data_IF_495025037370
#
_entry.id   IF_495025037370
#
_cell.length_a   1.000
_cell.length_b   1.000
_cell.length_c   1.000
_cell.angle_alpha   90.00
_cell.angle_beta   90.00
_cell.angle_gamma   90.00
#
_symmetry.space_group_name_H-M   'P 1'
#
loop_
_entity.id
_entity.type
_entity.pdbx_description
1 polymer ?
#
# COMPACT_ATOMS: atom_id res chain seq x y z
N UNK A 1 8.48 26.71 -100.65
CA UNK A 1 6.80 25.66 -100.97
C UNK A 1 5.82 25.77 -99.80
N UNK A 2 4.75 26.41 -99.94
CA UNK A 2 4.18 26.25 -99.19
C UNK A 2 2.24 24.73 -99.23
N UNK A 3 1.84 24.33 -98.64
CA UNK A 3 0.69 23.66 -99.11
C UNK A 3 -0.31 24.21 -99.09
N UNK A 4 -1.38 23.92 -100.20
CA UNK A 4 -2.32 24.53 -100.36
C UNK A 4 -3.59 24.27 -98.87
N UNK A 5 -4.24 25.00 -98.53
CA UNK A 5 -4.79 25.02 -97.47
C UNK A 5 -6.48 23.95 -98.44
N UNK A 6 -6.53 23.20 -97.30
CA UNK A 6 -8.17 22.54 -97.70
C UNK A 6 -8.98 23.74 -97.65
N UNK A 7 -10.09 23.66 -98.70
CA UNK A 7 -11.37 24.38 -98.32
C UNK A 7 -12.09 24.54 -97.46
N UNK A 8 -12.25 25.44 -96.35
CA UNK A 8 -12.93 25.38 -94.58
C UNK A 8 -14.75 24.89 -95.56
N UNK A 9 -15.43 23.84 -94.97
CA UNK A 9 -16.55 23.91 -95.66
C UNK A 9 -17.33 24.92 -94.91
N UNK A 10 -18.57 25.02 -95.77
CA UNK A 10 -19.11 26.54 -95.28
C UNK A 10 -20.50 26.08 -94.37
N UNK A 11 -20.88 26.90 -93.38
CA UNK A 11 -21.74 26.15 -92.32
C UNK A 11 -23.33 25.97 -93.21
N UNK A 12 -23.64 24.66 -92.43
CA UNK A 12 -24.28 23.83 -92.88
C UNK A 12 -25.91 24.77 -92.45
N UNK A 13 -26.53 25.37 -93.25
CA UNK A 13 -27.52 25.69 -93.16
C UNK A 13 -28.61 25.07 -91.61
N UNK A 14 -28.63 25.33 -90.67
CA UNK A 14 -29.61 24.31 -89.50
C UNK A 14 -30.96 25.11 -90.15
N UNK A 15 -32.08 24.04 -91.02
CA UNK A 15 -33.38 24.25 -91.10
C UNK A 15 -34.02 23.99 -89.82
N UNK A 16 -35.23 25.25 -89.56
CA UNK A 16 -35.54 25.19 -88.51
C UNK A 16 -37.26 24.29 -88.84
N UNK A 17 -37.03 23.59 -87.25
CA UNK A 17 -38.20 22.94 -87.24
C UNK A 17 -39.48 23.95 -87.65
N UNK A 18 -40.75 23.05 -88.32
CA UNK A 18 -42.25 23.88 -88.43
C UNK A 18 -43.19 23.56 -87.68
N UNK A 19 -43.59 24.17 -87.27
CA UNK A 19 -44.74 24.10 -86.08
C UNK A 19 -45.98 24.36 -87.17
N UNK A 20 -47.42 24.51 -86.36
CA UNK A 20 -48.58 24.37 -86.76
C UNK A 20 -49.21 26.00 -87.31
N UNK A 21 -48.18 26.83 -87.01
CA UNK A 21 -48.20 28.22 -87.01
C UNK A 21 -47.01 28.78 -87.53
N UNK A 22 -45.86 28.26 -88.79
CA UNK A 22 -44.76 28.53 -88.97
C UNK A 22 -43.89 28.09 -87.97
N UNK A 23 -42.41 28.70 -88.25
CA UNK A 23 -41.13 28.06 -87.29
C UNK A 23 -41.56 28.31 -86.28
N UNK A 24 -40.29 27.41 -85.77
CA UNK A 24 -40.54 27.22 -83.90
C UNK A 24 -39.58 28.30 -82.82
N UNK A 25 -40.72 29.17 -82.75
CA UNK A 25 -39.99 30.13 -82.61
C UNK A 25 -39.18 30.43 -81.23
N UNK A 26 -39.10 28.99 -80.28
CA UNK A 26 -37.25 29.64 -79.59
C UNK A 26 -36.32 28.84 -80.18
N UNK A 27 -36.48 27.93 -81.23
CA UNK A 27 -35.57 27.44 -81.65
C UNK A 27 -34.94 28.64 -82.88
N UNK A 28 -35.52 29.90 -83.48
CA UNK A 28 -35.12 30.49 -83.94
C UNK A 28 -34.48 31.57 -83.23
N UNK A 29 -35.07 31.94 -82.12
CA UNK A 29 -34.92 33.03 -80.80
C UNK A 29 -33.29 32.50 -80.22
N UNK A 30 -33.17 31.44 -79.86
CA UNK A 30 -31.81 30.60 -79.21
C UNK A 30 -30.97 31.19 -80.74
N UNK A 31 -31.23 30.33 -82.18
CA UNK A 31 -30.17 30.56 -82.94
C UNK A 31 -30.01 31.96 -83.14
N UNK A 32 -30.81 32.88 -83.23
CA UNK A 32 -30.71 34.51 -83.08
C UNK A 32 -29.93 35.05 -82.50
N UNK A 33 -29.71 34.59 -80.82
CA UNK A 33 -28.81 34.48 -79.56
C UNK A 33 -27.45 34.67 -80.55
N UNK A 34 -27.26 32.66 -80.42
CA UNK A 34 -26.12 32.57 -80.88
C UNK A 34 -25.54 33.23 -82.02
N UNK A 35 -26.65 33.87 -83.35
CA UNK A 35 -25.45 34.50 -84.23
C UNK A 35 -25.42 35.64 -84.08
N UNK A 36 -25.82 36.59 -82.56
CA UNK A 36 -25.93 37.35 -82.05
C UNK A 36 -24.85 37.41 -81.46
N UNK A 37 -24.27 36.67 -80.69
CA UNK A 37 -23.05 36.50 -80.38
C UNK A 37 -22.00 35.94 -80.89
N UNK A 38 -22.33 34.97 -81.92
CA UNK A 38 -21.06 34.73 -82.79
C UNK A 38 -20.38 36.08 -83.44
N UNK A 39 -21.38 36.76 -84.04
CA UNK A 39 -20.93 38.04 -84.45
C UNK A 39 -20.25 39.26 -83.47
N UNK A 40 -21.05 39.49 -82.40
CA UNK A 40 -20.16 39.46 -80.99
C UNK A 40 -18.90 39.72 -81.15
N UNK A 41 -18.66 38.27 -81.04
CA UNK A 41 -17.10 37.82 -80.61
C UNK A 41 -16.41 38.08 -82.11
N UNK A 42 -16.91 37.66 -83.44
CA UNK A 42 -16.26 38.13 -84.95
C UNK A 42 -16.01 39.68 -84.23
N UNK A 43 -16.66 40.40 -84.01
CA UNK A 43 -16.42 41.44 -84.27
C UNK A 43 -15.13 42.21 -83.29
N UNK A 44 -15.48 41.80 -82.19
CA UNK A 44 -14.11 41.95 -81.91
C UNK A 44 -12.38 41.22 -81.84
N UNK A 45 -13.13 39.79 -82.21
CA UNK A 45 -11.33 39.18 -82.66
C UNK A 45 -11.39 40.20 -84.21
N UNK A 46 -11.98 40.58 -84.98
CA UNK A 46 -11.42 41.52 -86.19
C UNK A 46 -11.17 42.74 -85.85
N UNK A 47 -12.06 43.38 -85.11
CA UNK A 47 -11.04 44.78 -84.10
C UNK A 47 -9.70 44.86 -83.52
N UNK A 48 -9.99 43.43 -82.69
CA UNK A 48 -8.50 43.33 -82.22
C UNK A 48 -7.12 42.63 -83.32
N UNK A 49 -7.60 42.31 -84.13
CA UNK A 49 -6.53 41.55 -85.44
C UNK A 49 -6.23 43.47 -86.12
N UNK A 50 -7.60 43.85 -86.27
CA UNK A 50 -7.09 45.28 -87.01
C UNK A 50 -5.81 46.04 -85.82
N UNK A 51 -6.04 46.30 -84.51
CA UNK A 51 -5.40 46.73 -83.51
C UNK A 51 -4.13 46.34 -84.00
N UNK A 52 -3.71 44.92 -83.47
CA UNK A 52 -2.52 44.23 -84.03
C UNK A 52 -2.25 44.17 -85.00
N UNK A 53 -2.52 44.41 -86.15
CA UNK A 53 -2.16 44.89 -88.09
C UNK A 53 -1.92 46.08 -87.81
N UNK A 54 -2.20 47.23 -87.18
CA UNK A 54 -1.96 48.71 -87.10
C UNK A 54 -0.80 48.63 -86.04
N UNK A 55 -0.70 48.29 -85.29
CA UNK A 55 0.55 48.07 -83.90
C UNK A 55 1.81 47.02 -84.90
N UNK A 56 1.43 45.94 -85.84
CA UNK A 56 2.92 45.36 -86.62
C UNK A 56 3.17 46.08 -87.95
N UNK A 57 1.99 47.17 -88.14
CA UNK A 57 2.47 48.30 -89.67
C UNK A 57 3.48 49.56 -88.93
N UNK A 58 3.15 49.75 -87.55
CA UNK A 58 4.21 50.74 -86.90
C UNK A 58 5.67 50.34 -86.75
N UNK A 59 5.54 48.94 -85.92
CA UNK A 59 6.77 48.36 -85.24
C UNK A 59 7.85 48.46 -86.91
N UNK A 60 7.39 47.38 -88.01
CA UNK A 60 7.92 47.34 -89.47
C UNK A 60 8.05 48.73 -89.96
N UNK A 61 7.49 50.15 -89.58
CA UNK A 61 7.98 50.80 -90.31
C UNK A 61 8.98 51.73 -89.48
N UNK A 62 9.20 51.50 -87.89
CA UNK A 62 10.04 51.66 -87.13
C UNK A 62 11.43 51.29 -87.89
N UNK A 63 11.36 49.43 -87.82
CA UNK A 63 12.23 48.62 -88.29
C UNK A 63 12.69 49.30 -89.85
N UNK A 64 11.86 49.51 -90.81
CA UNK A 64 12.79 49.96 -91.81
C UNK A 64 13.26 51.63 -91.90
N UNK A 65 12.78 52.05 -90.99
CA UNK A 65 13.57 53.27 -90.64
C UNK A 65 15.15 52.72 -90.31
N UNK A 66 14.93 52.38 -88.91
CA UNK A 66 16.67 51.99 -88.16
C UNK A 66 17.42 51.48 -89.13
N UNK A 67 16.91 50.47 -90.02
CA UNK A 67 17.64 49.41 -91.05
C UNK A 67 17.65 50.16 -92.60
N UNK A 68 17.63 51.57 -92.55
CA UNK A 68 17.65 52.32 -93.47
C UNK A 68 18.89 53.43 -93.05
N UNK A 69 18.92 53.97 -91.45
CA UNK A 69 19.65 54.88 -90.82
C UNK A 69 20.97 53.97 -90.55
N UNK A 70 20.99 52.77 -90.39
CA UNK A 70 22.21 51.58 -89.99
C UNK A 70 22.95 51.60 -91.39
N UNK A 71 22.08 51.73 -92.13
CA UNK A 71 22.84 51.20 -93.75
C UNK A 71 23.13 52.72 -94.02
N UNK A 72 22.98 53.71 -93.92
CA UNK A 72 23.77 54.89 -93.97
C UNK A 72 25.18 55.00 -93.49
N UNK A 73 24.73 54.98 -92.09
CA UNK A 73 25.67 54.69 -91.53
C UNK A 73 27.03 53.79 -91.17
N UNK A 74 26.38 52.49 -91.75
CA UNK A 74 27.53 51.35 -92.62
C UNK A 74 28.54 51.82 -93.57
N UNK A 75 27.59 52.37 -94.87
CA UNK A 75 27.93 52.57 -96.38
C UNK A 75 28.94 53.85 -95.75
N UNK A 76 28.53 55.17 -94.55
CA UNK A 76 29.70 55.99 -94.16
C UNK A 76 30.89 55.55 -93.88
N UNK A 77 31.18 54.23 -93.14
CA UNK A 77 32.20 53.34 -91.93
C UNK A 77 32.73 53.21 -93.38
N UNK A 78 32.10 52.04 -94.66
CA UNK A 78 32.73 51.83 -95.61
C UNK A 78 33.83 52.44 -96.59
N UNK A 79 33.22 53.44 -96.67
CA UNK A 79 33.41 54.51 -97.90
C UNK A 79 34.63 55.50 -97.28
N UNK A 80 35.19 55.19 -96.10
CA UNK A 80 36.59 55.79 -95.49
C UNK A 80 36.56 55.49 -94.15
N UNK A 81 37.68 54.39 -94.06
CA UNK A 81 37.71 53.52 -92.92
C UNK A 81 38.80 53.95 -91.72
N UNK A 82 39.64 55.34 -92.49
CA UNK A 82 40.14 56.12 -91.45
C UNK A 82 39.68 57.30 -91.08
N UNK A 83 38.86 57.81 -91.86
CA UNK A 83 37.77 59.20 -91.75
C UNK A 83 37.66 59.34 -90.45
N UNK A 84 37.46 60.81 -90.13
CA UNK A 84 36.28 61.12 -88.75
C UNK A 84 35.20 60.23 -88.42
N UNK A 85 34.16 60.51 -89.76
CA UNK A 85 32.96 59.67 -89.58
C UNK A 85 33.06 58.45 -89.04
N UNK A 86 34.02 57.91 -89.62
CA UNK A 86 33.56 56.26 -89.24
C UNK A 86 34.41 56.05 -87.99
N UNK A 87 35.08 56.96 -87.89
CA UNK A 87 36.32 56.56 -86.02
C UNK A 87 35.41 57.12 -85.15
N UNK A 88 34.09 58.29 -85.44
CA UNK A 88 33.08 58.41 -84.13
C UNK A 88 32.20 57.19 -84.31
N UNK A 89 31.14 56.50 -85.55
CA UNK A 89 30.44 55.47 -85.76
C UNK A 89 31.01 54.44 -84.62
N UNK A 90 32.11 54.33 -84.85
CA UNK A 90 33.20 53.04 -84.46
C UNK A 90 32.60 53.66 -82.79
N UNK A 91 33.02 54.52 -82.28
CA UNK A 91 33.13 54.81 -81.19
C UNK A 91 31.53 54.52 -80.23
N UNK A 92 30.72 55.09 -80.89
CA UNK A 92 29.65 54.68 -80.69
C UNK A 92 29.03 53.68 -80.54
N UNK A 93 29.43 52.61 -81.49
CA UNK A 93 28.96 51.31 -81.72
C UNK A 93 29.82 50.33 -80.16
N UNK A 94 31.10 50.65 -80.07
CA UNK A 94 31.76 50.57 -78.82
C UNK A 94 31.40 50.74 -77.91
N UNK A 95 30.65 51.39 -77.15
CA UNK A 95 29.94 52.35 -76.26
C UNK A 95 28.98 51.80 -76.08
N UNK A 96 27.83 51.18 -76.84
CA UNK A 96 26.86 50.62 -77.10
C UNK A 96 26.79 48.98 -76.70
N UNK A 97 27.62 48.63 -77.22
CA UNK A 97 28.56 46.94 -77.39
C UNK A 97 28.82 47.02 -75.46
N UNK A 98 29.00 48.23 -75.11
CA UNK A 98 29.87 47.94 -73.80
C UNK A 98 28.81 48.53 -72.52
N UNK A 99 27.48 49.45 -73.02
CA UNK A 99 26.63 49.39 -72.27
C UNK A 99 25.92 47.80 -72.63
N UNK A 100 25.74 47.15 -73.33
CA UNK A 100 24.98 45.66 -73.51
C UNK A 100 26.19 45.04 -72.46
N UNK A 101 27.03 44.91 -72.70
CA UNK A 101 28.08 44.17 -71.80
C UNK A 101 27.61 44.40 -69.94
N UNK A 102 27.19 45.83 -69.51
CA UNK A 102 27.03 46.37 -68.31
C UNK A 102 25.45 45.69 -67.90
N UNK A 103 24.89 45.63 -69.15
CA UNK A 103 23.77 44.88 -68.71
C UNK A 103 23.82 43.46 -68.59
N UNK A 104 24.07 42.69 -69.38
CA UNK A 104 24.36 41.69 -69.48
C UNK A 104 25.39 41.56 -67.62
N UNK A 105 26.31 41.99 -67.37
CA UNK A 105 27.13 41.64 -66.31
C UNK A 105 25.98 42.25 -65.30
N UNK A 106 25.21 42.91 -64.94
CA UNK A 106 24.08 43.65 -63.96
C UNK A 106 23.45 42.44 -63.76
N UNK A 107 22.86 41.94 -65.10
CA UNK A 107 21.65 40.74 -65.02
C UNK A 107 22.18 39.40 -64.44
N UNK A 108 23.51 38.90 -64.95
CA UNK A 108 24.50 37.93 -64.17
C UNK A 108 23.90 38.03 -62.55
N UNK A 109 24.97 39.35 -62.28
CA UNK A 109 25.10 39.73 -60.63
C UNK A 109 23.77 40.12 -59.75
N UNK A 110 22.54 40.14 -60.50
CA UNK A 110 21.20 39.76 -59.99
C UNK A 110 20.67 38.63 -60.05
N UNK A 111 20.83 37.69 -61.55
CA UNK A 111 20.65 36.36 -61.04
C UNK A 111 21.18 35.84 -59.66
N UNK A 112 22.47 35.39 -59.84
CA UNK A 112 23.42 35.38 -58.81
C UNK A 112 23.49 35.88 -57.83
N UNK A 113 22.64 36.79 -57.16
CA UNK A 113 22.31 37.76 -55.86
C UNK A 113 20.81 36.41 -55.46
N UNK A 114 20.11 36.48 -56.60
CA UNK A 114 18.54 36.31 -56.33
C UNK A 114 18.98 34.56 -56.21
N UNK A 115 20.26 33.59 -56.91
CA UNK A 115 20.23 32.17 -56.43
C UNK A 115 20.81 32.27 -54.90
N UNK A 116 21.62 32.83 -54.80
CA UNK A 116 21.99 32.99 -53.23
C UNK A 116 21.18 33.19 -52.34
N UNK A 117 20.33 33.88 -52.01
CA UNK A 117 19.28 33.89 -51.30
C UNK A 117 18.11 33.07 -51.33
N UNK A 118 18.10 32.46 -52.57
CA UNK A 118 16.97 31.17 -52.85
C UNK A 118 17.73 29.91 -52.11
N UNK A 119 19.15 29.75 -52.39
CA UNK A 119 20.32 28.81 -51.36
C UNK A 119 20.28 29.00 -50.16
N UNK A 120 20.35 30.16 -49.55
CA UNK A 120 20.63 30.56 -47.93
C UNK A 120 19.12 30.29 -47.46
N UNK A 121 18.21 30.67 -47.81
CA UNK A 121 16.52 30.66 -47.16
C UNK A 121 16.20 28.80 -47.65
N UNK A 122 16.51 28.06 -48.91
CA UNK A 122 16.41 26.97 -48.86
C UNK A 122 17.15 25.90 -47.43
N UNK A 123 18.06 26.34 -47.15
CA UNK A 123 19.25 26.02 -46.43
C UNK A 123 18.65 26.57 -45.08
N UNK A 124 18.18 27.40 -44.35
CA UNK A 124 17.40 28.19 -43.35
C UNK A 124 16.22 27.15 -43.28
N UNK A 125 15.76 27.21 -44.00
CA UNK A 125 14.58 26.40 -43.66
C UNK A 125 14.37 25.22 -43.33
N UNK A 126 15.45 24.36 -43.94
CA UNK A 126 15.82 23.08 -44.25
C UNK A 126 16.55 22.57 -42.63
N UNK A 127 17.52 23.55 -42.18
CA UNK A 127 17.90 23.90 -40.54
C UNK A 127 17.06 23.81 -39.91
N UNK A 128 15.89 24.63 -40.10
CA UNK A 128 14.53 24.72 -38.98
C UNK A 128 14.16 23.21 -38.67
N UNK A 129 13.91 22.71 -40.00
CA UNK A 129 12.69 21.70 -40.46
C UNK A 129 13.69 20.33 -39.61
N UNK A 130 14.61 20.44 -39.15
CA UNK A 130 15.75 19.33 -39.17
C UNK A 130 15.64 19.51 -37.53
N UNK A 131 15.62 20.90 -36.92
CA UNK A 131 15.99 21.01 -35.81
C UNK A 131 14.46 20.93 -34.70
N UNK A 132 13.43 20.99 -35.41
CA UNK A 132 11.57 20.89 -35.19
C UNK A 132 11.38 19.52 -34.96
N UNK A 133 12.21 18.81 -36.17
CA UNK A 133 11.87 17.00 -36.06
C UNK A 133 13.03 16.85 -34.70
N UNK A 134 14.03 17.05 -34.42
CA UNK A 134 14.82 16.54 -33.50
C UNK A 134 14.31 17.00 -32.04
N UNK A 135 13.78 18.38 -32.14
CA UNK A 135 13.23 18.57 -30.73
C UNK A 135 12.05 17.53 -30.58
N UNK A 136 11.38 17.18 -31.43
CA UNK A 136 10.22 16.05 -31.16
C UNK A 136 10.64 14.68 -31.14
N UNK A 137 10.95 14.34 -31.92
CA UNK A 137 12.09 13.34 -31.67
C UNK A 137 12.97 12.69 -30.46
N UNK A 138 13.14 13.77 -29.71
CA UNK A 138 13.23 13.83 -28.08
C UNK A 138 12.27 14.28 -27.70
N UNK A 139 11.33 15.06 -27.64
CA UNK A 139 10.35 14.58 -26.65
C UNK A 139 9.09 13.93 -26.52
N UNK A 140 9.03 12.90 -27.86
CA UNK A 140 8.93 11.91 -27.77
C UNK A 140 9.71 10.61 -27.13
N UNK A 141 11.04 10.74 -27.60
CA UNK A 141 11.79 10.08 -26.18
C UNK A 141 11.34 10.25 -24.93
N UNK A 142 11.70 11.32 -24.62
CA UNK A 142 11.42 11.81 -22.95
C UNK A 142 10.28 11.24 -22.51
N UNK A 143 8.88 11.15 -23.42
CA UNK A 143 7.76 10.75 -23.47
C UNK A 143 7.65 9.29 -22.93
N UNK A 144 7.98 8.61 -23.40
CA UNK A 144 8.36 7.36 -23.72
C UNK A 144 9.44 6.66 -22.12
N UNK A 145 10.22 7.53 -22.30
CA UNK A 145 11.30 7.05 -21.06
C UNK A 145 10.60 7.06 -19.72
N UNK A 146 9.93 8.57 -19.50
CA UNK A 146 8.76 9.06 -18.58
C UNK A 146 7.52 7.79 -18.29
N UNK A 147 7.26 7.19 -19.33
CA UNK A 147 5.58 6.30 -19.05
C UNK A 147 6.59 4.88 -18.89
N UNK A 148 7.74 4.37 -19.32
CA UNK A 148 8.39 3.43 -18.68
C UNK A 148 8.77 3.56 -17.66
N UNK A 149 9.63 4.24 -17.08
CA UNK A 149 10.28 4.68 -15.41
C UNK A 149 8.23 4.44 -14.30
N UNK A 150 7.51 5.39 -15.01
CA UNK A 150 6.26 5.31 -14.17
C UNK A 150 6.08 3.72 -14.19
N UNK A 151 5.90 3.17 -14.88
CA UNK A 151 4.97 1.75 -15.33
C UNK A 151 6.39 0.72 -14.43
N UNK A 152 7.35 1.16 -14.18
CA UNK A 152 8.65 0.44 -13.64
C UNK A 152 8.58 0.57 -12.00
N UNK A 153 8.27 2.09 -11.77
CA UNK A 153 7.55 2.62 -10.27
C UNK A 153 6.48 1.78 -9.82
N UNK A 154 5.70 1.95 -10.26
CA UNK A 154 3.99 1.30 -10.28
C UNK A 154 4.38 -0.56 -10.33
N UNK A 155 5.36 -0.93 -10.43
CA UNK A 155 5.70 -2.15 -10.70
C UNK A 155 6.20 -2.60 -9.40
N UNK A 156 7.04 -1.58 -8.88
CA UNK A 156 7.88 -2.03 -7.68
C UNK A 156 7.31 -1.58 -6.48
N UNK A 157 6.19 -0.41 -6.77
CA UNK A 157 5.43 -0.46 -5.56
C UNK A 157 4.33 -1.19 -5.19
N UNK A 158 3.70 -2.05 -6.61
CA UNK A 158 2.88 -3.16 -6.06
C UNK A 158 3.77 -4.47 -5.19
N UNK A 159 4.64 -4.85 -6.51
CA UNK A 159 5.55 -5.58 -5.28
C UNK A 159 5.74 -5.52 -4.17
N UNK A 160 6.28 -4.18 -3.40
CA UNK A 160 6.87 -4.12 -1.94
C UNK A 160 4.85 -3.96 -1.60
N UNK A 161 4.35 -3.73 -1.94
CA UNK A 161 2.79 -3.82 -1.35
C UNK A 161 2.70 -5.16 -0.55
N UNK A 162 2.53 -6.26 -2.08
CA UNK A 162 1.96 -7.55 -1.98
C UNK A 162 3.89 -7.99 -1.22
N UNK A 163 4.51 -7.89 -0.73
CA UNK A 163 5.31 -8.29 -0.05
C UNK A 163 5.74 -7.96 1.91
N UNK A 164 4.54 -6.66 1.93
CA UNK A 164 4.16 -6.24 2.69
C UNK A 164 2.64 -7.10 3.67
N UNK A 165 1.69 -6.99 2.87
CA UNK A 165 0.93 -7.52 2.98
C UNK A 165 1.64 -8.89 3.46
N UNK A 166 2.38 -9.78 2.68
CA UNK A 166 2.85 -11.30 2.89
C UNK A 166 3.46 -11.51 4.27
N UNK A 167 4.27 -10.14 4.60
CA UNK A 167 5.15 -10.18 5.82
C UNK A 167 4.01 -9.97 7.24
N UNK A 168 3.10 -8.98 6.87
CA UNK A 168 2.10 -9.02 7.73
C UNK A 168 1.05 -10.07 8.31
N UNK A 169 0.59 -10.82 7.15
CA UNK A 169 -0.07 -11.94 7.26
C UNK A 169 0.82 -13.46 7.51
N UNK A 170 2.29 -13.26 7.44
CA UNK A 170 3.17 -14.46 8.09
C UNK A 170 3.44 -14.47 9.85
N UNK A 171 3.82 -13.14 10.10
CA UNK A 171 3.53 -12.48 11.39
C UNK A 171 2.02 -12.59 12.60
N UNK A 172 0.90 -12.01 11.57
CA UNK A 172 -0.01 -12.48 12.36
C UNK A 172 -0.02 -14.10 12.61
N UNK A 173 0.07 -14.73 11.91
CA UNK A 173 0.39 -16.58 11.73
C UNK A 173 1.34 -17.10 12.80
N UNK A 174 2.42 -16.56 12.69
CA UNK A 174 3.55 -16.58 13.98
C UNK A 174 3.06 -16.63 14.94
N UNK A 175 2.46 -15.51 15.47
CA UNK A 175 1.52 -14.91 16.93
C UNK A 175 0.83 -15.46 16.91
N UNK A 176 0.14 -16.42 16.20
CA UNK A 176 -1.00 -17.42 16.66
C UNK A 176 -0.76 -18.51 16.91
N UNK A 177 0.27 -18.91 16.12
CA UNK A 177 0.66 -19.87 16.48
C UNK A 177 1.55 -20.05 17.91
N UNK A 178 2.60 -18.97 18.51
CA UNK A 178 3.04 -18.74 19.10
C UNK A 178 2.23 -18.28 20.90
N UNK A 179 0.68 -18.31 20.77
CA UNK A 179 0.37 -17.46 21.63
C UNK A 179 -0.77 -19.33 22.01
N UNK A 180 -1.02 -19.73 20.85
CA UNK A 180 -1.99 -21.09 21.00
C UNK A 180 -0.72 -21.89 21.37
N UNK A 181 0.85 -22.21 21.29
CA UNK A 181 1.95 -22.87 22.07
C UNK A 181 2.32 -22.62 23.57
N UNK A 182 1.43 -21.21 24.18
CA UNK A 182 1.47 -20.54 25.41
C UNK A 182 0.83 -21.01 26.04
N UNK A 183 -0.64 -21.17 25.38
CA UNK A 183 -1.54 -21.41 26.04
C UNK A 183 -1.42 -23.15 26.31
N UNK A 184 -1.39 -24.28 25.33
CA UNK A 184 -1.18 -25.38 25.26
C UNK A 184 0.05 -26.07 26.61
N UNK A 185 1.02 -24.90 26.61
CA UNK A 185 1.97 -25.24 27.67
C UNK A 185 1.57 -24.73 28.84
N UNK A 186 0.66 -23.56 28.95
CA UNK A 186 0.13 -22.85 30.22
C UNK A 186 -1.22 -24.03 30.93
N UNK A 187 -1.75 -24.81 29.79
CA UNK A 187 -2.21 -25.99 30.09
C UNK A 187 -1.64 -27.04 30.76
N UNK A 188 -0.59 -27.93 29.98
CA UNK A 188 -0.08 -29.26 30.71
C UNK A 188 0.51 -28.06 32.11
N UNK A 189 1.33 -27.19 32.33
CA UNK A 189 1.08 -27.04 33.85
C UNK A 189 0.17 -26.93 34.93
N UNK A 190 -0.90 -26.63 34.12
CA UNK A 190 -1.83 -26.53 35.11
C UNK A 190 -2.46 -28.26 36.19
N UNK A 191 -2.26 -29.00 34.24
CA UNK A 191 -2.59 -30.40 34.66
C UNK A 191 -1.75 -31.10 35.58
N UNK A 192 0.02 -30.59 35.37
CA UNK A 192 1.20 -31.30 36.65
C UNK A 192 0.33 -30.90 37.40
N UNK A 193 0.62 -29.40 38.10
CA UNK A 193 0.19 -29.23 39.13
C UNK A 193 -1.07 -29.42 39.96
N UNK A 194 -2.34 -29.59 39.28
CA UNK A 194 -3.60 -30.69 39.34
C UNK A 194 -3.24 -31.80 39.90
N UNK A 195 -2.70 -32.57 39.10
CA UNK A 195 -2.27 -33.82 39.24
C UNK A 195 -1.11 -34.20 40.83
N UNK A 196 0.03 -33.18 41.18
CA UNK A 196 0.54 -32.81 42.23
C UNK A 196 -0.48 -32.50 43.52
N UNK A 197 -1.30 -31.85 43.33
CA UNK A 197 -2.31 -31.62 44.12
C UNK A 197 -3.55 -32.62 44.42
N UNK A 198 -3.57 -33.20 43.36
CA UNK A 198 -4.58 -34.81 44.11
C UNK A 198 -3.42 -35.43 44.19
N UNK A 199 -2.50 -35.96 44.27
CA UNK A 199 -1.47 -36.78 44.86
C UNK A 199 -1.00 -36.45 46.26
N UNK A 200 -0.98 -35.20 46.47
CA UNK A 200 -0.96 -34.59 47.61
C UNK A 200 -1.65 -34.89 48.49
N UNK A 201 -3.05 -34.31 48.57
CA UNK A 201 -4.08 -34.55 48.89
C UNK A 201 -4.24 -35.98 49.28
N UNK A 202 -4.76 -36.70 48.57
CA UNK A 202 -4.41 -38.21 48.78
C UNK A 202 -3.59 -38.72 49.81
N UNK A 203 -1.95 -38.18 49.64
CA UNK A 203 -1.02 -38.69 50.52
C UNK A 203 -1.49 -38.18 52.17
N UNK A 204 -1.79 -36.81 52.41
CA UNK A 204 -2.54 -35.87 53.23
C UNK A 204 -3.92 -36.96 54.01
N UNK A 205 -4.67 -37.44 53.03
CA UNK A 205 -5.77 -38.19 53.33
C UNK A 205 -5.10 -39.92 54.35
N UNK A 206 -4.66 -40.26 53.33
CA UNK A 206 -4.24 -41.58 53.68
C UNK A 206 -3.09 -41.73 55.77
N UNK A 207 -2.41 -40.33 55.39
CA UNK A 207 -1.82 -40.18 57.16
C UNK A 207 -2.78 -39.92 57.59
N UNK A 208 -3.52 -39.07 57.74
CA UNK A 208 -4.94 -38.63 58.60
C UNK A 208 -5.48 -39.78 59.29
N UNK A 209 -5.94 -40.67 57.97
CA UNK A 209 -6.43 -42.25 58.54
C UNK A 209 -5.61 -43.34 59.36
N UNK A 210 -4.31 -43.24 59.19
CA UNK A 210 -3.38 -43.64 59.40
C UNK A 210 -3.25 -43.57 60.81
N UNK A 211 -2.79 -41.99 61.25
CA UNK A 211 -2.74 -41.12 62.40
C UNK A 211 -4.44 -41.45 63.41
N UNK A 212 -5.68 -41.47 62.53
CA UNK A 212 -7.12 -41.71 63.42
C UNK A 212 -7.19 -42.89 63.69
N UNK A 213 -6.54 -43.95 63.15
CA UNK A 213 -6.63 -45.55 63.15
C UNK A 213 -5.52 -45.78 64.26
N UNK A 214 -4.56 -45.28 64.64
CA UNK A 214 -3.74 -45.08 65.78
C UNK A 214 -4.30 -44.57 67.24
N UNK A 215 -4.40 -43.11 67.20
CA UNK A 215 -5.49 -42.43 67.92
C UNK A 215 -6.67 -43.70 68.05
N UNK A 216 -6.93 -44.50 67.48
CA UNK A 216 -8.24 -45.28 67.52
C UNK A 216 -8.13 -46.41 68.12
N UNK A 217 -7.33 -47.36 67.88
CA UNK A 217 -6.41 -48.13 68.54
C UNK A 217 -5.31 -47.87 70.10
N UNK A 218 -4.87 -46.70 70.39
CA UNK A 218 -4.86 -46.15 71.47
C UNK A 218 -6.05 -46.18 72.82
N UNK A 219 -6.91 -45.27 72.15
CA UNK A 219 -7.95 -44.71 72.84
C UNK A 219 -8.92 -46.00 73.27
N UNK A 220 -9.15 -47.29 72.22
CA UNK A 220 -9.91 -48.90 72.40
C UNK A 220 -8.58 -49.18 73.45
N UNK A 221 -7.41 -49.51 73.01
CA UNK A 221 -6.40 -49.97 74.40
C UNK A 221 -5.87 -49.29 75.65
N UNK A 222 -6.65 -47.69 75.61
CA UNK A 222 -6.90 -47.47 76.93
C UNK A 222 -8.45 -47.26 77.88
N UNK A 223 -9.39 -47.74 77.10
CA UNK A 223 -10.49 -47.88 77.95
C UNK A 223 -10.36 -49.33 77.93
N UNK A 224 -9.84 -50.44 77.29
CA UNK A 224 -9.43 -51.76 77.38
C UNK A 224 -8.86 -51.86 79.19
N UNK A 225 -7.65 -51.20 79.09
CA UNK A 225 -7.33 -51.14 79.98
C UNK A 225 -7.58 -50.69 81.53
N UNK A 226 -8.48 -49.35 81.32
CA UNK A 226 -9.26 -48.93 82.16
C UNK A 226 -10.29 -49.84 82.66
N UNK A 227 -11.24 -50.40 81.89
CA UNK A 227 -11.78 -51.29 81.95
C UNK A 227 -11.24 -52.53 82.95
N UNK A 228 -9.95 -53.13 82.64
CA UNK A 228 -9.22 -54.19 83.54
C UNK A 228 -9.01 -53.83 84.79
N UNK A 229 -8.21 -52.18 84.92
CA UNK A 229 -8.43 -51.92 86.59
C UNK A 229 -9.38 -51.24 87.22
N UNK A 230 -10.27 -51.49 86.61
CA UNK A 230 -11.53 -51.40 87.05
C UNK A 230 -12.43 -52.97 87.57
N UNK A 231 -12.33 -53.47 86.44
CA UNK A 231 -12.81 -55.04 86.68
C UNK A 231 -11.49 -55.41 88.40
N UNK A 232 -10.50 -55.32 88.17
CA UNK A 232 -9.38 -55.82 89.14
C UNK A 232 -9.81 -54.65 90.15
N UNK A 233 -10.01 -52.95 90.51
CA UNK A 233 -10.09 -52.93 92.08
C UNK A 233 -12.24 -53.36 92.13
N UNK A 234 -12.90 -53.75 91.26
CA UNK A 234 -13.68 -54.40 91.77
C UNK A 234 -13.50 -55.60 92.37
N UNK A 235 -12.60 -56.49 91.75
CA UNK A 235 -12.12 -57.75 92.16
C UNK A 235 -11.29 -57.08 93.56
N UNK A 236 -10.85 -56.34 93.59
CA UNK A 236 -10.17 -56.25 94.99
C UNK A 236 -11.17 -56.09 96.27
N UNK A 237 -12.22 -55.03 95.70
CA UNK A 237 -13.50 -54.63 96.60
C UNK A 237 -13.91 -55.50 96.55
N UNK A 238 -14.64 -56.46 96.24
CA UNK A 238 -14.84 -57.96 96.77
C UNK A 238 -14.06 -59.05 97.80
N UNK A 239 -12.76 -58.80 97.44
CA UNK A 239 -12.25 -59.75 98.61
C UNK A 239 -12.07 -58.52 99.35
N UNK A 240 -11.91 -56.94 99.55
CA UNK A 240 -11.38 -56.59 100.87
C UNK A 240 -13.05 -56.52 101.90
N UNK A 241 -14.39 -57.32 100.82
CA UNK A 241 -15.86 -57.04 101.66
C UNK A 241 -15.94 -58.63 102.42
N UNK A 242 -15.05 -59.66 101.60
CA UNK A 242 -14.99 -60.63 102.06
C UNK A 242 -14.37 -61.08 102.89
N UNK A 243 -13.17 -60.53 102.85
CA UNK A 243 -12.17 -60.01 104.00
C UNK A 243 -13.05 -59.58 104.98
N UNK A 244 -13.45 -58.46 104.88
CA UNK A 244 -14.65 -57.42 106.13
C UNK A 244 -15.40 -58.25 106.82
N UNK A 245 -16.41 -59.41 106.01
CA UNK A 245 -17.20 -60.38 106.55
C UNK A 245 -16.56 -61.34 107.28
N UNK A 246 -15.50 -62.03 106.94
CA UNK A 246 -14.66 -62.69 107.51
C UNK A 246 -13.58 -62.16 108.69
N UNK A 247 -13.05 -61.27 109.01
CA UNK A 247 -13.34 -60.12 109.94
C UNK A 247 -13.87 -59.68 111.36
N UNK A 248 -15.40 -59.40 110.40
CA UNK A 248 -16.49 -59.47 111.10
C UNK A 248 -17.07 -60.59 112.44
N UNK A 249 -16.89 -61.97 111.27
CA UNK A 249 -17.81 -63.01 111.64
C UNK A 249 -16.64 -63.51 112.79
N UNK A 250 -14.81 -62.87 112.94
CA UNK A 250 -14.29 -63.65 113.53
C UNK A 250 -14.47 -62.87 115.00
N UNK A 251 -14.55 -61.31 114.74
CA UNK A 251 -14.75 -60.43 115.86
C UNK A 251 -16.22 -60.90 116.31
N UNK A 252 -17.28 -61.50 115.78
CA UNK A 252 -18.47 -62.32 116.66
C UNK A 252 -17.86 -63.23 116.50
N UNK A 253 -17.57 -64.22 116.90
CA UNK A 253 -17.04 -65.66 117.42
C UNK A 253 -16.40 -64.83 118.75
N UNK A 254 -14.93 -63.76 118.45
CA UNK A 254 -14.44 -63.39 119.72
C UNK A 254 -15.56 -62.91 120.59
N UNK A 255 -15.92 -62.09 120.36
CA UNK A 255 -17.53 -61.63 121.17
C UNK A 255 -18.06 -62.64 122.07
N UNK A 256 -19.00 -63.49 121.29
CA UNK A 256 -19.21 -64.71 121.57
C UNK A 256 -18.65 -65.38 122.74
N UNK A 257 -17.24 -65.69 122.78
CA UNK A 257 -16.15 -66.17 123.55
C UNK A 257 -15.62 -65.53 124.80
N UNK A 258 -15.59 -63.81 124.42
CA UNK A 258 -15.95 -63.32 125.83
C UNK A 258 -16.63 -63.05 126.29
N UNK A 259 -18.46 -63.61 125.75
CA UNK A 259 -19.35 -63.60 126.70
C UNK A 259 -19.71 -64.87 127.17
N UNK A 260 -19.30 -65.59 126.42
CA UNK A 260 -19.30 -67.05 127.53
C UNK A 260 -18.27 -66.83 128.68
N UNK A 261 -16.96 -66.39 128.41
CA UNK A 261 -15.74 -66.21 129.61
C UNK A 261 -16.29 -65.22 130.21
N UNK A 262 -17.30 -64.39 130.23
CA UNK A 262 -17.83 -63.43 131.30
C UNK A 262 -19.20 -64.27 131.84
N UNK A 263 -19.87 -64.94 131.35
CA UNK A 263 -20.97 -66.00 131.71
C UNK A 263 -20.44 -67.20 133.18
N UNK A 264 -18.98 -67.29 133.07
CA UNK A 264 -18.38 -68.09 134.49
C UNK A 264 -17.94 -67.77 135.38
N UNK A 265 -18.07 -66.52 135.48
CA UNK A 265 -17.60 -65.63 136.81
C UNK A 265 -18.64 -64.68 137.64
N UNK A 266 -19.22 -64.53 138.69
CA UNK A 266 -19.85 -63.86 139.05
C UNK A 266 -20.30 -63.88 140.67
N UNK A 267 -21.00 -63.63 141.21
CA UNK A 267 -21.52 -61.83 141.09
C UNK A 267 -20.70 -61.45 142.12
N UNK A 268 -21.08 -60.09 143.17
CA UNK A 268 -22.18 -59.42 142.62
C UNK A 268 -21.29 -57.69 142.92
N UNK A 269 -22.71 -56.46 143.00
CA UNK A 269 -22.70 -55.25 143.49
C UNK A 269 -21.45 -54.02 143.12
N UNK A 270 -21.55 -52.87 142.89
CA UNK A 270 -22.60 -51.96 142.86
C UNK A 270 -22.76 -50.66 142.13
N UNK A 271 -23.27 -49.73 142.73
CA UNK A 271 -23.36 -48.13 142.70
C UNK A 271 -23.16 -48.00 140.64
N UNK A 272 -23.71 -46.44 140.56
CA UNK A 272 -23.51 -45.55 139.88
C UNK A 272 -22.62 -44.06 140.24
N UNK A 273 -22.97 -43.09 139.14
CA UNK A 273 -23.09 -42.39 138.02
C UNK A 273 -22.44 -41.97 137.45
N UNK A 274 -23.18 -40.94 136.21
CA UNK A 274 -22.99 -39.75 135.71
C UNK A 274 -22.19 -38.75 134.76
N UNK A 275 -22.60 -38.20 133.56
CA UNK A 275 -21.43 -37.24 132.86
C UNK A 275 -20.37 -36.64 132.58
N UNK A 276 -20.70 -36.34 131.34
CA UNK A 276 -20.01 -35.51 130.07
C UNK A 276 -18.27 -35.36 130.75
N UNK A 277 -17.95 -33.86 130.06
CA UNK A 277 -17.69 -33.48 127.91
C UNK A 277 -17.03 -33.77 127.44
N UNK A 278 -16.56 -33.23 126.85
CA UNK A 278 -15.27 -32.64 125.43
C UNK A 278 -14.13 -31.96 125.89
N UNK A 279 -13.03 -31.49 125.17
CA UNK A 279 -12.98 -31.16 123.94
C UNK A 279 -11.93 -31.67 123.15
N UNK A 280 -11.12 -30.88 122.56
CA UNK A 280 -9.66 -31.54 121.57
C UNK A 280 -8.58 -30.22 122.43
N UNK A 281 -7.63 -30.02 121.74
CA UNK A 281 -6.79 -29.89 120.07
C UNK A 281 -5.45 -30.21 120.05
N UNK A 282 -4.64 -29.82 118.70
CA UNK A 282 -3.42 -29.75 118.37
C UNK A 282 -2.36 -30.82 118.28
N UNK A 283 -0.83 -29.99 117.67
CA UNK A 283 -0.25 -29.07 116.73
C UNK A 283 1.38 -29.31 116.97
N UNK A 284 2.16 -28.83 115.96
CA UNK A 284 2.14 -28.51 114.45
C UNK A 284 3.88 -29.01 114.13
N UNK A 285 4.36 -28.38 112.71
CA UNK A 285 5.75 -27.88 112.50
C UNK A 285 7.06 -29.10 112.16
N UNK A 286 7.78 -28.70 111.37
CA UNK A 286 8.39 -27.81 110.42
C UNK A 286 9.84 -27.53 109.98
N UNK A 287 10.39 -27.23 108.92
CA UNK A 287 11.25 -26.14 108.17
C UNK A 287 11.52 -26.41 106.69
N UNK A 288 12.43 -25.52 106.26
CA UNK A 288 13.02 -24.91 104.89
C UNK A 288 14.75 -24.22 104.86
N UNK A 289 15.15 -23.93 103.95
CA UNK A 289 15.42 -23.13 103.21
C UNK A 289 15.00 -23.31 101.49
N UNK A 290 15.26 -22.11 100.83
CA UNK A 290 15.63 -21.59 99.69
C UNK A 290 16.73 -20.55 99.28
N UNK A 291 17.25 -19.96 98.27
CA UNK A 291 16.93 -19.09 96.92
C UNK A 291 17.08 -19.71 95.20
N UNK A 292 16.43 -19.02 94.41
CA UNK A 292 16.03 -17.44 93.84
C UNK A 292 17.12 -16.50 93.51
N UNK A 293 16.74 -15.55 92.49
CA UNK A 293 16.06 -15.54 91.44
C UNK A 293 16.24 -14.56 90.19
N UNK A 294 14.84 -14.07 89.22
CA UNK A 294 14.90 -12.81 88.21
C UNK A 294 15.78 -13.33 86.81
N UNK A 295 15.25 -12.31 85.54
CA UNK A 295 13.71 -11.83 85.73
C UNK A 295 13.27 -11.34 84.13
N UNK A 296 12.21 -10.99 84.22
CA UNK A 296 11.75 -10.15 83.08
C UNK A 296 10.78 -10.47 81.70
N UNK A 297 10.32 -9.38 81.21
CA UNK A 297 8.99 -10.28 79.99
C UNK A 297 9.07 -9.24 78.94
N UNK A 298 8.66 -9.45 77.79
CA UNK A 298 7.65 -8.91 77.01
C UNK A 298 7.41 -9.22 75.43
N UNK A 299 6.44 -8.08 74.90
CA UNK A 299 5.13 -8.64 74.09
C UNK A 299 5.52 -7.74 72.84
N UNK A 300 4.18 -7.81 71.93
CA UNK A 300 4.82 -7.47 70.38
C UNK A 300 4.22 -6.43 69.84
N UNK A 301 4.91 -5.87 68.41
CA UNK A 301 4.99 -4.78 67.59
C UNK A 301 5.20 -5.33 66.05
N UNK A 302 4.65 -4.72 64.94
CA UNK A 302 4.92 -5.10 63.33
C UNK A 302 6.12 -4.59 62.47
N UNK A 303 6.53 -5.59 61.47
CA UNK A 303 6.78 -4.68 60.41
C UNK A 303 6.14 -5.53 59.82
#
# INVERSE_FOLDING_TARGET
>A
MVAPEKPQSAPKTAQFAVGVRGYNQRQVDERLAELTKELRETSRNRDDAVATSADLTKALAYAQKELAETKAALARMSSSPSGAGAMAERVRMMMQLAEEEIADLRSAAEADAASTRDQADKYAHETRRTADKLAKDAEEERARLLSEAKGEIEKLNAAAGAKRVEQAAAAERARKEADAAAEAAAAAVREEADRVAAEELAARKKAFEEEFARKKQETEAALASAQASQASADQNRKLALDLRAKVAERIAATDEAVKEAMRLLAPPEDAAPAEKPAPAPAANGERKPAPAPKASPAAPAKA
#
